data_IF_501041864508
#
_entry.id   IF_501041864508
#
_cell.length_a   1.000
_cell.length_b   1.000
_cell.length_c   1.000
_cell.angle_alpha   90.00
_cell.angle_beta   90.00
_cell.angle_gamma   90.00
#
_symmetry.space_group_name_H-M   'P 1'
#
loop_
_entity.id
_entity.type
_entity.pdbx_description
1 polymer ?
#
# COMPACT_ATOMS: atom_id res chain seq x y z
N UNK A 1 1.60 59.15 -45.46
CA UNK A 1 1.36 59.30 -44.04
C UNK A 1 1.21 57.88 -43.61
N UNK A 2 1.95 57.54 -42.10
CA UNK A 2 1.63 56.72 -41.36
C UNK A 2 1.45 55.34 -41.50
N UNK A 3 2.62 53.89 -41.55
CA UNK A 3 3.10 53.90 -40.25
C UNK A 3 1.80 53.38 -39.17
N UNK A 4 2.02 51.88 -39.35
CA UNK A 4 2.72 50.77 -38.52
C UNK A 4 2.93 49.04 -38.62
N UNK A 5 3.99 48.54 -38.18
CA UNK A 5 4.33 47.35 -38.30
C UNK A 5 4.02 46.92 -36.19
N UNK A 6 3.32 45.88 -36.16
CA UNK A 6 3.07 44.82 -35.32
C UNK A 6 2.53 43.92 -35.14
N UNK A 7 3.80 42.95 -35.51
CA UNK A 7 4.11 41.53 -35.26
C UNK A 7 5.16 41.68 -34.03
N UNK A 8 4.87 41.58 -32.64
CA UNK A 8 5.27 41.55 -31.51
C UNK A 8 4.64 40.64 -30.79
N UNK A 9 4.57 39.54 -30.82
CA UNK A 9 4.22 38.28 -29.41
C UNK A 9 5.46 38.21 -29.29
N UNK A 10 6.14 38.33 -28.40
CA UNK A 10 7.38 38.48 -27.31
C UNK A 10 7.06 37.25 -26.58
N UNK A 11 7.49 36.27 -26.79
CA UNK A 11 6.99 34.92 -26.04
C UNK A 11 8.14 35.05 -24.41
N UNK A 12 7.35 35.23 -23.48
CA UNK A 12 8.46 35.64 -22.45
C UNK A 12 9.29 34.65 -21.93
N UNK A 13 9.12 33.09 -22.69
CA UNK A 13 10.01 31.96 -22.54
C UNK A 13 11.46 32.32 -23.09
N UNK A 14 11.85 33.52 -23.80
CA UNK A 14 13.28 33.64 -24.26
C UNK A 14 14.35 34.28 -23.59
N UNK A 15 13.38 35.01 -22.77
CA UNK A 15 14.24 35.57 -21.46
C UNK A 15 14.99 34.87 -20.19
N UNK A 16 16.37 35.64 -20.29
CA UNK A 16 17.03 35.01 -19.27
C UNK A 16 16.09 34.85 -17.95
N UNK A 17 15.43 35.93 -17.46
CA UNK A 17 14.49 35.69 -16.82
C UNK A 17 13.77 34.74 -16.78
N UNK A 18 12.92 34.58 -17.92
CA UNK A 18 11.87 33.36 -17.95
C UNK A 18 12.38 32.03 -17.59
N UNK A 19 14.02 31.50 -17.90
CA UNK A 19 14.50 30.25 -17.93
C UNK A 19 15.16 30.10 -16.24
N UNK A 20 15.31 31.44 -15.47
CA UNK A 20 15.40 31.54 -13.85
C UNK A 20 14.40 31.03 -13.45
N UNK A 21 13.10 31.67 -13.88
CA UNK A 21 11.77 31.47 -13.18
C UNK A 21 11.03 29.80 -13.54
N UNK A 22 11.62 29.15 -14.71
CA UNK A 22 11.58 27.71 -14.63
C UNK A 22 12.69 26.91 -14.36
N UNK A 23 13.36 27.58 -13.55
CA UNK A 23 14.41 26.99 -12.58
C UNK A 23 14.46 27.17 -11.17
N UNK A 24 13.82 28.09 -11.03
CA UNK A 24 12.96 28.68 -9.50
C UNK A 24 11.89 27.72 -9.28
N UNK A 25 11.06 27.54 -10.23
CA UNK A 25 9.54 26.62 -10.31
C UNK A 25 9.90 24.87 -10.26
N UNK A 26 11.09 24.48 -10.72
CA UNK A 26 11.72 22.97 -10.77
C UNK A 26 12.92 23.09 -9.42
N UNK A 27 13.00 24.22 -9.02
CA UNK A 27 13.61 23.66 -7.46
C UNK A 27 12.50 24.55 -6.15
N UNK A 28 11.92 24.90 -6.41
CA UNK A 28 10.45 25.25 -5.89
C UNK A 28 9.55 24.45 -5.56
N UNK A 29 9.44 23.09 -7.09
CA UNK A 29 9.00 21.35 -6.60
C UNK A 29 9.68 20.96 -5.92
N UNK A 30 10.74 21.41 -5.48
CA UNK A 30 11.83 20.08 -4.87
C UNK A 30 10.90 19.44 -3.63
N UNK A 31 9.66 19.61 -3.13
CA UNK A 31 8.62 18.70 -2.82
C UNK A 31 8.21 17.34 -3.83
N UNK A 32 9.31 17.02 -4.57
CA UNK A 32 9.78 15.89 -5.00
C UNK A 32 8.92 14.44 -4.24
N UNK A 33 7.82 14.65 -3.89
CA UNK A 33 7.34 13.43 -3.22
C UNK A 33 6.99 12.80 -4.71
N UNK A 34 7.73 11.16 -5.00
CA UNK A 34 7.09 10.31 -5.70
C UNK A 34 7.73 10.16 -7.26
N UNK A 35 8.83 10.73 -7.24
CA UNK A 35 9.16 10.54 -8.71
C UNK A 35 10.07 9.27 -8.99
N UNK A 36 10.88 8.96 -7.80
CA UNK A 36 11.80 7.62 -8.05
C UNK A 36 11.14 6.11 -8.18
N UNK A 37 10.23 6.11 -6.65
CA UNK A 37 9.25 4.96 -6.39
C UNK A 37 8.49 4.46 -7.33
N UNK A 38 7.46 5.54 -8.20
CA UNK A 38 7.22 5.64 -9.21
C UNK A 38 7.23 5.43 -10.64
N UNK A 39 8.46 5.72 -10.27
CA UNK A 39 9.37 5.73 -11.96
C UNK A 39 9.66 3.77 -11.77
N UNK A 40 10.09 3.52 -10.85
CA UNK A 40 10.76 2.40 -10.43
C UNK A 40 9.32 0.97 -11.02
N UNK A 41 8.45 1.43 -10.15
CA UNK A 41 7.18 0.57 -10.61
C UNK A 41 7.17 0.59 -11.69
N UNK A 42 6.83 2.38 -12.39
CA UNK A 42 6.79 1.75 -14.23
C UNK A 42 7.32 1.18 -14.88
N UNK A 43 8.50 1.12 -14.46
CA UNK A 43 10.06 0.56 -15.28
C UNK A 43 10.10 -0.87 -15.29
N UNK A 44 9.91 -1.15 -14.02
CA UNK A 44 9.88 -2.81 -13.32
C UNK A 44 9.07 -3.44 -13.47
N UNK A 45 7.42 -2.62 -13.12
CA UNK A 45 6.46 -3.56 -12.97
C UNK A 45 5.90 -4.20 -14.10
N UNK A 46 4.32 -5.09 -13.90
CA UNK A 46 3.94 -6.16 -15.09
C UNK A 46 4.18 -5.11 -16.16
N UNK A 47 4.71 -6.23 -17.52
CA UNK A 47 5.08 -5.51 -19.03
C UNK A 47 2.77 -4.99 -18.90
N UNK A 48 2.70 -3.77 -19.58
CA UNK A 48 1.95 -3.28 -20.33
C UNK A 48 0.70 -4.27 -20.84
N UNK A 49 1.04 -5.22 -21.47
CA UNK A 49 0.82 -6.44 -22.62
C UNK A 49 0.28 -7.18 -21.50
N UNK A 50 0.35 -7.43 -20.50
CA UNK A 50 -0.02 -8.37 -19.84
C UNK A 50 -1.50 -8.05 -19.35
N UNK A 51 -1.66 -6.82 -19.27
CA UNK A 51 -3.06 -6.28 -18.62
C UNK A 51 -4.32 -6.03 -19.60
N UNK A 52 -4.12 -5.75 -20.94
CA UNK A 52 -4.97 -5.21 -21.83
C UNK A 52 -5.11 -3.90 -21.36
N UNK A 53 -3.91 -2.90 -20.77
CA UNK A 53 -4.10 -1.86 -19.73
C UNK A 53 -4.05 -0.46 -20.87
N UNK A 54 -4.65 0.15 -21.21
CA UNK A 54 -4.82 1.65 -21.60
C UNK A 54 -3.96 2.52 -20.58
N UNK A 55 -3.72 3.91 -21.26
CA UNK A 55 -2.81 4.76 -20.33
C UNK A 55 -3.60 5.15 -19.35
N UNK A 56 -4.75 4.88 -19.44
CA UNK A 56 -6.05 5.22 -17.93
C UNK A 56 -5.45 4.17 -17.05
N UNK A 57 -5.66 3.13 -17.03
CA UNK A 57 -5.05 2.40 -15.97
C UNK A 57 -3.74 2.47 -15.61
N UNK A 58 -2.90 2.99 -16.22
CA UNK A 58 -1.28 3.61 -15.91
C UNK A 58 -1.18 4.50 -14.44
N UNK A 59 -2.59 5.95 -15.38
CA UNK A 59 -1.88 6.98 -14.34
C UNK A 59 -2.82 6.39 -13.41
N UNK A 60 -4.02 5.67 -13.32
CA UNK A 60 -4.67 5.12 -12.01
C UNK A 60 -3.91 4.29 -10.98
N UNK A 61 -2.64 3.35 -11.20
CA UNK A 61 -1.46 2.51 -10.57
C UNK A 61 -0.87 3.91 -10.29
N UNK A 62 -0.13 4.51 -10.86
CA UNK A 62 0.76 5.53 -10.54
C UNK A 62 0.02 6.63 -9.42
N UNK A 63 -1.34 6.60 -9.16
CA UNK A 63 -2.02 7.71 -7.83
C UNK A 63 -2.34 6.73 -7.13
N UNK A 64 -2.84 5.82 -6.89
CA UNK A 64 -2.86 4.62 -6.64
C UNK A 64 -1.76 4.32 -5.62
N UNK A 65 -0.41 4.27 -6.23
CA UNK A 65 0.71 4.30 -5.18
C UNK A 65 1.44 5.00 -4.87
N UNK A 66 1.19 6.02 -4.85
CA UNK A 66 2.33 7.44 -4.65
C UNK A 66 1.23 7.78 -3.07
N UNK A 67 -0.31 7.65 -4.01
CA UNK A 67 -1.23 8.34 -2.20
C UNK A 67 -0.94 7.16 -0.80
N UNK A 68 -0.93 5.88 -1.55
CA UNK A 68 -1.04 4.41 -0.97
C UNK A 68 0.57 4.68 -0.11
N UNK A 69 1.88 5.22 -0.43
CA UNK A 69 3.25 5.44 0.07
C UNK A 69 2.65 6.72 1.17
N UNK A 70 2.51 7.36 0.59
CA UNK A 70 2.44 8.39 1.74
C UNK A 70 1.26 8.56 2.87
N UNK A 71 0.23 7.44 2.80
CA UNK A 71 -0.64 7.54 3.39
C UNK A 71 0.34 5.97 4.85
N UNK A 72 1.29 4.98 4.25
CA UNK A 72 2.57 3.89 4.74
C UNK A 72 3.58 4.99 5.52
N UNK A 73 4.00 6.55 4.76
CA UNK A 73 4.88 7.14 5.03
C UNK A 73 4.24 7.88 6.54
N UNK A 74 3.33 8.47 6.81
CA UNK A 74 2.44 9.17 7.54
C UNK A 74 2.00 8.00 9.01
N UNK A 75 1.96 7.16 8.68
CA UNK A 75 1.15 5.82 9.41
C UNK A 75 2.42 5.06 9.71
N UNK A 76 3.62 4.49 9.54
CA UNK A 76 5.13 4.58 9.78
C UNK A 76 5.84 5.83 11.17
N UNK A 77 5.79 6.66 11.17
CA UNK A 77 5.99 7.63 11.51
C UNK A 77 4.67 8.03 12.62
N UNK A 78 3.63 8.18 12.57
CA UNK A 78 3.12 8.02 13.74
C UNK A 78 3.67 6.79 14.95
N UNK A 79 3.53 5.35 14.50
CA UNK A 79 3.55 4.08 15.35
C UNK A 79 4.83 4.53 16.01
N UNK A 80 5.93 4.93 15.64
CA UNK A 80 7.35 4.69 15.64
C UNK A 80 7.72 6.25 16.32
N UNK A 81 6.26 6.83 16.23
CA UNK A 81 7.54 8.71 16.95
C UNK A 81 7.73 8.41 18.29
N UNK A 82 7.70 7.68 19.04
CA UNK A 82 8.34 7.43 20.75
C UNK A 82 9.72 6.57 20.52
N UNK A 83 9.80 5.70 19.40
CA UNK A 83 10.88 5.11 18.97
C UNK A 83 12.37 5.43 19.11
N UNK A 84 13.79 5.06 19.15
CA UNK A 84 14.76 5.52 18.70
C UNK A 84 14.99 5.42 17.37
N UNK A 85 14.26 4.95 16.77
CA UNK A 85 13.98 4.86 15.06
C UNK A 85 12.64 5.43 14.91
N UNK A 86 12.86 6.40 14.55
CA UNK A 86 11.26 7.26 14.06
C UNK A 86 10.90 7.07 13.15
N UNK A 87 10.92 6.03 12.45
CA UNK A 87 10.70 5.84 10.42
C UNK A 87 10.59 7.49 10.09
N UNK A 88 12.44 7.25 9.77
CA UNK A 88 12.67 8.00 8.90
C UNK A 88 12.30 8.58 7.10
N UNK A 89 12.26 9.74 6.57
CA UNK A 89 11.66 9.47 5.01
C UNK A 89 12.41 8.97 4.62
N UNK A 90 13.53 8.84 4.69
CA UNK A 90 14.51 7.86 3.63
C UNK A 90 14.26 6.30 3.49
N UNK A 91 13.53 5.52 4.68
CA UNK A 91 13.39 4.54 4.89
C UNK A 91 12.00 4.21 4.04
N UNK A 92 10.63 5.29 3.63
CA UNK A 92 9.88 4.98 2.68
C UNK A 92 10.37 5.06 1.20
N UNK A 93 10.76 5.99 1.30
CA UNK A 93 11.13 6.75 0.02
C UNK A 93 12.54 6.60 -1.11
N UNK A 94 13.61 6.04 -0.23
CA UNK A 94 14.73 5.13 -0.61
C UNK A 94 15.04 3.63 -0.60
N UNK A 95 15.84 2.86 -1.88
CA UNK A 95 15.89 2.01 -1.83
C UNK A 95 16.43 1.28 -0.93
N UNK A 96 16.89 2.52 -0.20
CA UNK A 96 17.94 1.59 1.36
C UNK A 96 17.03 0.31 2.25
N UNK A 97 15.98 0.79 2.31
CA UNK A 97 15.30 -0.33 3.64
C UNK A 97 14.84 -1.38 2.58
N UNK A 98 14.89 -1.35 1.23
CA UNK A 98 14.79 -2.46 0.53
C UNK A 98 15.90 -3.22 0.51
N UNK A 99 17.01 -2.97 1.38
CA UNK A 99 18.22 -3.60 1.20
C UNK A 99 18.81 -4.06 2.46
N UNK A 100 17.93 -4.14 3.41
CA UNK A 100 18.28 -4.01 4.87
C UNK A 100 17.68 -5.68 5.31
N UNK A 101 17.41 -6.78 5.79
CA UNK A 101 16.95 -7.50 6.68
C UNK A 101 17.05 -7.09 8.21
N UNK A 102 16.27 -5.88 7.97
CA UNK A 102 16.05 -5.59 9.77
C UNK A 102 14.31 -5.80 10.03
N UNK A 103 14.31 -5.64 11.06
CA UNK A 103 12.97 -5.74 12.08
C UNK A 103 12.20 -4.51 11.38
N UNK A 104 12.43 -3.31 11.06
CA UNK A 104 12.05 -1.74 10.81
C UNK A 104 12.18 -2.29 9.50
N UNK A 105 12.25 -2.84 8.48
CA UNK A 105 12.96 -2.97 7.10
C UNK A 105 11.52 -3.77 6.98
N UNK A 106 10.79 -4.66 7.78
CA UNK A 106 10.40 -5.94 7.32
C UNK A 106 9.28 -4.72 7.64
N UNK A 107 8.37 -4.03 9.14
CA UNK A 107 7.54 -3.56 9.30
C UNK A 107 7.30 -2.48 8.02
N UNK A 108 8.23 -1.69 7.06
CA UNK A 108 8.44 -0.26 6.16
C UNK A 108 7.51 -1.51 5.02
N UNK A 109 8.08 -2.84 4.74
CA UNK A 109 7.31 -3.25 3.41
C UNK A 109 5.64 -3.64 4.02
N UNK A 110 5.56 -4.08 5.13
CA UNK A 110 4.38 -4.38 5.54
C UNK A 110 3.44 -3.53 5.74
N UNK A 111 3.62 -1.76 6.05
CA UNK A 111 2.71 -1.37 5.59
C UNK A 111 2.82 -0.55 4.33
N UNK A 112 3.87 -0.63 4.01
CA UNK A 112 3.43 -0.08 2.27
C UNK A 112 2.71 -0.76 1.51
N UNK A 113 2.58 -2.12 1.53
CA UNK A 113 1.70 -2.78 1.07
C UNK A 113 0.03 -2.76 1.66
N UNK A 114 -0.07 -2.88 2.83
CA UNK A 114 -0.64 -2.23 3.27
C UNK A 114 -1.68 -0.84 3.04
N UNK A 115 -0.89 0.12 2.90
CA UNK A 115 -0.97 1.30 2.39
C UNK A 115 -1.66 1.54 1.10
N UNK A 116 -0.92 0.93 0.25
CA UNK A 116 -0.91 0.64 -1.46
C UNK A 116 -2.66 0.07 -1.28
N UNK A 117 -2.68 -1.52 -0.89
CA UNK A 117 -3.90 -2.30 -1.01
C UNK A 117 -5.10 -1.42 -0.65
N UNK A 118 -5.10 -0.71 0.57
CA UNK A 118 -6.19 0.14 1.36
C UNK A 118 -6.55 1.47 0.94
N UNK A 119 -5.83 2.02 -0.03
CA UNK A 119 -5.76 2.77 -1.05
C UNK A 119 -6.49 2.92 -2.17
N UNK A 120 -6.23 1.65 -2.85
CA UNK A 120 -6.64 0.94 -4.24
C UNK A 120 -7.95 0.28 -3.61
N UNK A 121 -8.42 -0.09 -2.53
CA UNK A 121 -10.13 -0.98 -2.17
C UNK A 121 -10.94 0.68 -1.71
N UNK A 122 -10.53 1.28 -1.03
CA UNK A 122 -11.26 2.57 -0.54
C UNK A 122 -11.64 3.59 -2.12
N UNK A 123 -10.69 3.61 -3.14
CA UNK A 123 -11.21 4.25 -4.04
C UNK A 123 -11.88 3.53 -5.09
N UNK A 124 -11.89 2.60 -5.26
CA UNK A 124 -12.72 1.40 -6.05
C UNK A 124 -14.17 1.22 -5.36
N UNK A 125 -14.18 0.91 -3.89
CA UNK A 125 -15.42 1.47 -2.99
C UNK A 125 -16.11 2.96 -3.33
N UNK A 126 -15.39 3.92 -3.52
CA UNK A 126 -15.96 5.56 -3.93
C UNK A 126 -16.26 5.52 -5.54
N UNK A 127 -16.26 4.84 -6.07
CA UNK A 127 -16.37 4.53 -7.82
C UNK A 127 -15.49 5.11 -8.61
N UNK A 128 -13.94 5.95 -7.60
CA UNK A 128 -13.18 6.18 -8.61
C UNK A 128 -12.50 5.92 -10.00
N UNK A 129 -13.12 4.61 -9.93
CA UNK A 129 -12.25 3.38 -11.38
C UNK A 129 -13.62 2.71 -11.70
N UNK A 130 -13.67 2.79 -12.79
CA UNK A 130 -14.69 1.80 -13.68
C UNK A 130 -14.87 -0.04 -13.39
N UNK A 131 -12.98 0.39 -13.45
CA UNK A 131 -12.55 -1.02 -13.60
C UNK A 131 -13.06 -2.32 -12.16
N UNK A 132 -13.21 -1.32 -11.36
CA UNK A 132 -13.34 -1.97 -9.94
C UNK A 132 -14.82 -1.24 -9.03
N UNK A 133 -15.15 -2.43 -7.86
CA UNK A 133 -16.72 -1.44 -7.06
C UNK A 133 -16.31 -2.46 -5.71
N UNK A 134 -17.57 -2.35 -5.67
CA UNK A 134 -17.99 -3.44 -3.89
C UNK A 134 -17.97 -4.55 -4.17
N UNK A 135 -17.72 -5.03 -3.63
CA UNK A 135 -18.43 -7.09 -3.07
C UNK A 135 -19.72 -6.96 -2.77
N UNK A 136 -20.17 -7.16 -4.01
CA UNK A 136 -21.83 -7.87 -3.87
C UNK A 136 -22.12 -9.15 -3.80
N UNK A 137 -21.00 -10.07 -3.52
CA UNK A 137 -21.03 -11.43 -3.13
C UNK A 137 -22.07 -11.68 -1.96
N UNK A 138 -22.26 -10.93 -1.02
CA UNK A 138 -23.07 -11.22 0.07
C UNK A 138 -24.14 -10.49 0.30
N UNK A 139 -24.84 -9.68 -0.54
CA UNK A 139 -25.72 -8.63 -1.00
C UNK A 139 -27.29 -9.47 -1.00
N UNK A 140 -28.06 -8.87 0.45
CA UNK A 140 -29.48 -9.03 0.28
C UNK A 140 -29.35 -10.71 1.30
N UNK A 141 -28.03 -11.15 1.21
CA UNK A 141 -28.39 -12.81 2.28
C UNK A 141 -28.69 -12.05 3.37
N UNK A 142 -28.74 -12.98 4.42
CA UNK A 142 -28.84 -12.78 5.70
C UNK A 142 -27.46 -13.01 6.30
N UNK A 143 -27.03 -12.57 7.34
CA UNK A 143 -25.84 -11.54 7.77
C UNK A 143 -25.55 -12.09 9.59
N UNK A 144 -27.43 -12.73 9.57
CA UNK A 144 -27.51 -13.05 11.25
C UNK A 144 -29.04 -12.60 11.50
N UNK A 145 -29.32 -13.11 13.01
CA UNK A 145 -30.67 -12.07 13.66
C UNK A 145 -31.01 -11.07 13.04
N UNK A 146 -32.12 -10.91 12.81
CA UNK A 146 -32.62 -9.36 12.20
C UNK A 146 -32.06 -8.54 11.07
N UNK A 147 -30.48 -9.04 10.56
CA UNK A 147 -30.10 -8.36 9.45
C UNK A 147 -29.74 -8.99 8.17
N UNK A 148 -29.51 -7.97 7.30
CA UNK A 148 -29.23 -8.03 5.99
C UNK A 148 -28.24 -7.56 5.40
N UNK A 149 -26.87 -8.37 4.39
CA UNK A 149 -25.94 -7.49 3.48
C UNK A 149 -26.55 -6.71 2.71
N UNK A 150 -26.44 -4.91 3.03
CA UNK A 150 -26.59 -4.42 1.97
C UNK A 150 -24.95 -3.32 1.72
N UNK A 151 -25.61 -2.68 1.05
CA UNK A 151 -24.97 -1.30 0.58
C UNK A 151 -23.25 -1.55 0.20
N UNK A 152 -22.36 -0.89 -0.02
CA UNK A 152 -21.00 -0.99 -0.66
C UNK A 152 -20.04 -1.80 0.39
N UNK A 153 -19.75 -3.34 0.26
CA UNK A 153 -18.98 -3.95 0.95
C UNK A 153 -17.49 -3.87 0.57
N UNK A 154 -16.55 -2.98 0.63
CA UNK A 154 -15.25 -2.76 0.01
C UNK A 154 -14.75 -3.72 0.15
N UNK A 155 -14.44 -4.50 -1.40
CA UNK A 155 -13.52 -5.83 -2.43
C UNK A 155 -12.04 -5.37 -1.76
N UNK A 156 -11.67 -5.92 -0.72
CA UNK A 156 -10.25 -6.09 -0.60
C UNK A 156 -9.80 -7.30 -0.95
N UNK A 157 -10.61 -8.30 -1.75
CA UNK A 157 -9.82 -9.70 -2.77
C UNK A 157 -9.59 -9.49 -3.65
N UNK A 158 -10.03 -8.47 -4.60
CA UNK A 158 -9.54 -7.47 -6.16
C UNK A 158 -8.73 -6.77 -5.62
N UNK A 159 -8.22 -5.85 -4.73
CA UNK A 159 -7.25 -4.68 -4.26
C UNK A 159 -6.42 -5.71 -3.67
N UNK A 160 -6.55 -6.69 -3.04
CA UNK A 160 -5.20 -8.06 -2.54
C UNK A 160 -4.97 -8.50 -3.97
N UNK A 161 -5.65 -8.66 -5.05
CA UNK A 161 -4.54 -9.64 -6.43
C UNK A 161 -4.13 -8.26 -6.82
N UNK A 162 -4.86 -7.07 -6.62
CA UNK A 162 -3.18 -5.86 -7.73
C UNK A 162 -2.75 -5.60 -6.77
N UNK A 163 -2.63 -5.37 -5.52
CA UNK A 163 -1.61 -4.92 -4.87
C UNK A 163 -0.32 -6.16 -4.72
N UNK A 164 -0.29 -7.52 -4.94
CA UNK A 164 0.43 -8.25 -5.40
C UNK A 164 1.10 -8.37 -6.68
N UNK A 165 0.27 -7.44 -8.01
CA UNK A 165 1.28 -7.63 -9.13
C UNK A 165 1.68 -6.57 -9.03
N UNK A 166 1.45 -5.47 -8.14
CA UNK A 166 2.22 -4.56 -8.43
C UNK A 166 3.39 -4.42 -7.23
N UNK A 167 3.56 -4.40 -6.36
CA UNK A 167 4.46 -4.80 -5.47
C UNK A 167 5.43 -6.11 -5.67
N UNK A 168 4.70 -6.98 -5.54
CA UNK A 168 5.20 -8.17 -5.60
C UNK A 168 6.61 -8.55 -6.55
N UNK A 169 5.97 -7.74 -8.32
CA UNK A 169 6.99 -7.88 -9.68
C UNK A 169 8.10 -6.96 -9.20
N UNK A 170 8.15 -6.09 -8.04
CA UNK A 170 9.46 -5.28 -7.84
C UNK A 170 10.38 -6.10 -7.14
N UNK A 171 10.25 -7.41 -6.75
CA UNK A 171 10.87 -8.36 -6.04
C UNK A 171 11.34 -9.47 -7.00
N UNK A 172 12.34 -9.02 -7.63
CA UNK A 172 13.01 -9.69 -8.63
C UNK A 172 13.82 -11.23 -8.24
N UNK A 173 14.51 -10.77 -7.00
CA UNK A 173 15.49 -11.85 -6.39
C UNK A 173 14.85 -13.43 -6.09
N UNK A 174 15.68 -14.29 -6.11
CA UNK A 174 15.30 -15.50 -5.44
C UNK A 174 16.13 -15.70 -4.52
N UNK A 175 16.61 -14.90 -3.48
CA UNK A 175 17.59 -15.05 -2.68
C UNK A 175 16.57 -14.86 -1.12
N UNK A 176 17.25 -15.13 -0.01
CA UNK A 176 16.29 -14.64 1.23
C UNK A 176 15.60 -13.25 1.74
N UNK A 177 16.50 -12.09 0.64
CA UNK A 177 15.95 -11.30 1.07
C UNK A 177 14.51 -10.98 0.03
N UNK A 178 14.69 -10.98 -0.51
CA UNK A 178 13.26 -11.21 -1.26
C UNK A 178 11.99 -11.78 -1.19
N UNK A 179 12.73 -13.34 -0.48
CA UNK A 179 11.30 -14.22 0.00
C UNK A 179 11.10 -13.83 1.31
N UNK A 180 11.82 -12.89 2.50
CA UNK A 180 11.16 -11.81 3.06
C UNK A 180 10.82 -10.92 3.06
N UNK A 181 10.53 -9.88 1.82
CA UNK A 181 10.03 -8.99 1.33
C UNK A 181 8.56 -9.29 1.27
N UNK A 182 8.69 -10.32 0.18
CA UNK A 182 7.19 -11.01 -0.26
C UNK A 182 6.18 -11.80 0.63
N UNK A 183 7.00 -12.07 1.65
CA UNK A 183 6.07 -12.77 2.98
C UNK A 183 5.61 -11.29 4.00
N UNK A 184 6.51 -10.32 4.17
CA UNK A 184 5.99 -9.08 5.06
C UNK A 184 5.00 -8.29 4.03
N UNK A 185 5.59 -8.06 2.65
CA UNK A 185 4.04 -7.58 1.71
C UNK A 185 2.65 -8.32 1.83
N UNK A 186 2.77 -10.00 2.41
CA UNK A 186 1.12 -10.69 2.31
C UNK A 186 0.90 -10.68 3.69
N UNK A 187 1.91 -10.32 4.76
CA UNK A 187 1.69 -10.08 5.89
C UNK A 187 0.71 -8.18 6.75
N UNK A 188 1.42 -7.38 5.42
CA UNK A 188 0.76 -5.93 5.18
C UNK A 188 -0.65 -6.17 4.50
N UNK A 189 -1.02 -7.19 3.48
CA UNK A 189 -2.03 -7.20 2.87
C UNK A 189 -3.34 -7.78 3.77
N UNK A 190 -2.95 -8.97 4.65
CA UNK A 190 -3.70 -9.58 5.60
C UNK A 190 -3.94 -8.50 6.99
N UNK A 191 -2.96 -8.14 6.97
CA UNK A 191 -3.26 -7.05 8.47
C UNK A 191 -4.77 -5.96 7.70
N UNK A 192 -4.46 -5.30 6.51
CA UNK A 192 -6.14 -5.11 5.85
C UNK A 192 -7.36 -5.71 6.26
N UNK A 193 -7.19 -6.82 6.00
CA UNK A 193 -7.98 -7.99 5.30
C UNK A 193 -8.83 -8.34 7.27
N UNK A 194 -7.69 -8.50 7.74
CA UNK A 194 -8.19 -8.80 9.10
C UNK A 194 -8.89 -8.12 10.51
N UNK A 195 -8.67 -6.62 9.73
CA UNK A 195 -9.28 -5.54 10.56
C UNK A 195 -10.27 -4.57 9.94
N UNK A 196 -10.61 -5.13 8.42
CA UNK A 196 -12.07 -4.75 8.58
C UNK A 196 -13.54 -4.78 9.30
N UNK A 197 -14.40 -4.16 9.45
CA UNK A 197 -14.94 -4.07 10.53
C UNK A 197 -16.55 -4.30 9.78
N UNK A 198 -17.31 -4.99 10.04
CA UNK A 198 -18.82 -5.17 9.30
C UNK A 198 -19.61 -3.54 10.69
N UNK A 199 -20.02 -2.82 9.50
CA UNK A 199 -21.00 -1.59 9.81
C UNK A 199 -22.20 -1.84 9.78
N UNK A 200 -23.32 -1.22 10.30
CA UNK A 200 -24.45 -1.11 9.89
C UNK A 200 -25.33 -0.21 10.34
N UNK A 201 -26.25 -0.16 9.84
CA UNK A 201 -27.71 0.83 9.46
C UNK A 201 -28.94 0.66 10.27
N UNK A 202 -29.36 0.86 11.22
CA UNK A 202 -30.60 0.77 11.70
C UNK A 202 -31.83 0.90 10.99
N UNK A 203 -32.78 0.43 11.15
CA UNK A 203 -33.99 0.84 10.26
C UNK A 203 -35.54 0.91 10.89
N UNK A 204 -35.32 0.46 12.46
CA UNK A 204 -36.94 0.77 13.32
C UNK A 204 -37.28 2.18 13.54
N UNK A 205 -38.32 2.12 14.12
CA UNK A 205 -39.31 3.12 14.50
C UNK A 205 -38.47 3.65 15.64
N UNK A 206 -38.30 5.95 15.18
CA UNK A 206 -37.43 6.66 16.09
C UNK A 206 -36.18 5.36 16.22
N UNK A 207 -35.68 5.02 15.07
CA UNK A 207 -33.92 4.84 14.96
C UNK A 207 -33.74 3.64 16.20
N UNK A 208 -34.61 2.30 16.25
CA UNK A 208 -34.53 1.25 16.74
C UNK A 208 -33.61 0.48 15.73
N UNK A 209 -33.07 -0.50 16.29
CA UNK A 209 -32.24 -1.36 15.42
C UNK A 209 -33.09 -2.36 15.17
N UNK A 210 -34.22 -2.78 15.80
CA UNK A 210 -35.50 -3.90 15.61
C UNK A 210 -35.02 -4.62 14.20
N UNK A 211 -34.53 -3.97 12.84
CA UNK A 211 -34.08 -4.38 11.50
C UNK A 211 -33.00 -3.97 11.21
N UNK A 212 -31.54 -4.16 10.72
CA UNK A 212 -30.51 -3.55 10.19
C UNK A 212 -30.29 -3.88 9.26
N UNK A 213 -29.31 -3.27 8.37
CA UNK A 213 -28.56 -3.55 7.21
C UNK A 213 -26.97 -2.95 7.51
N UNK A 214 -26.13 -4.35 7.07
CA UNK A 214 -24.89 -3.80 7.07
C UNK A 214 -23.70 -4.76 5.83
N UNK A 215 -22.62 -3.53 5.94
CA UNK A 215 -21.68 -4.21 5.02
C UNK A 215 -20.28 -4.02 5.77
N UNK A 216 -19.67 -4.35 4.97
CA UNK A 216 -18.04 -4.72 5.34
C UNK A 216 -17.30 -3.88 4.96
N UNK A 217 -16.73 -2.91 5.90
CA UNK A 217 -15.69 -2.25 5.32
C UNK A 217 -14.40 -2.00 6.04
N UNK A 218 -13.75 -1.22 5.05
CA UNK A 218 -12.22 -1.04 6.05
C UNK A 218 -12.15 -0.28 7.09
N UNK A 219 -11.12 -0.87 8.24
CA UNK A 219 -11.26 0.15 9.18
C UNK A 219 -10.12 1.49 8.74
N UNK A 220 -10.21 2.13 9.67
CA UNK A 220 -9.43 3.15 9.51
C UNK A 220 -7.77 2.48 9.67
N UNK A 221 -7.03 3.30 8.85
CA UNK A 221 -5.69 2.78 8.83
C UNK A 221 -4.70 3.03 9.91
N UNK A 222 -5.09 3.74 10.59
CA UNK A 222 -4.34 3.24 12.40
C UNK A 222 -4.47 2.33 12.52
N UNK A 223 -5.97 1.31 12.70
CA UNK A 223 -6.08 0.19 13.09
C UNK A 223 -5.25 -0.74 12.42
N UNK A 224 -5.33 -0.40 11.38
CA UNK A 224 -4.19 -1.61 10.56
C UNK A 224 -2.52 -1.23 11.05
N UNK A 225 -1.92 0.33 10.68
CA UNK A 225 -0.58 0.46 11.94
C UNK A 225 -0.51 -0.11 13.40
N UNK A 226 -1.64 -0.12 14.05
CA UNK A 226 -1.38 -0.59 15.35
C UNK A 226 -1.49 -1.78 15.31
N UNK A 227 -2.21 -2.86 14.45
CA UNK A 227 -2.09 -4.14 13.98
C UNK A 227 -0.74 -4.88 13.62
N UNK A 228 -0.50 -4.49 12.92
CA UNK A 228 1.12 -4.34 12.29
C UNK A 228 1.87 -4.39 13.65
N UNK A 229 1.87 -3.04 14.21
CA UNK A 229 2.94 -2.40 15.37
C UNK A 229 3.01 -3.67 15.98
N UNK A 230 1.95 -4.04 16.61
CA UNK A 230 1.84 -5.35 17.54
C UNK A 230 2.67 -6.54 17.39
N UNK A 231 2.57 -7.01 15.76
CA UNK A 231 3.43 -7.91 15.40
C UNK A 231 5.12 -7.33 14.91
N UNK A 232 4.91 -6.62 14.51
CA UNK A 232 6.46 -5.84 14.38
C UNK A 232 7.26 -6.59 16.02
N UNK A 233 6.81 -6.37 16.81
CA UNK A 233 7.50 -6.70 18.37
C UNK A 233 7.76 -8.21 18.49
N UNK A 234 6.44 -8.88 17.47
CA UNK A 234 6.60 -10.58 17.78
C UNK A 234 7.27 -11.14 16.19
N UNK A 235 8.26 -10.42 15.47
CA UNK A 235 8.84 -11.16 14.76
C UNK A 235 9.32 -12.18 15.30
N UNK A 236 9.33 -13.15 13.88
CA UNK A 236 9.95 -14.29 13.73
C UNK A 236 11.99 -13.82 13.18
N UNK A 237 12.91 -14.44 13.92
CA UNK A 237 14.43 -14.27 13.20
C UNK A 237 14.14 -15.75 12.11
N UNK A 238 14.49 -16.02 11.03
CA UNK A 238 14.14 -17.35 10.01
C UNK A 238 15.63 -17.19 9.38
N UNK A 239 16.14 -18.33 9.27
CA UNK A 239 16.96 -18.93 8.21
C UNK A 239 16.44 -18.99 6.83
N UNK A 240 17.23 -18.88 5.56
CA UNK A 240 16.65 -18.90 4.13
C UNK A 240 17.86 -20.09 4.20
N UNK A 241 17.53 -21.50 3.80
CA UNK A 241 18.15 -22.78 3.79
C UNK A 241 17.62 -23.51 2.33
N UNK A 242 18.03 -23.62 0.91
CA UNK A 242 17.52 -24.65 0.00
C UNK A 242 16.00 -23.76 -0.50
N UNK A 243 15.99 -22.29 -0.42
CA UNK A 243 14.46 -21.42 -0.87
C UNK A 243 13.54 -21.66 0.24
N UNK A 244 13.97 -22.78 1.00
CA UNK A 244 12.74 -22.73 2.32
C UNK A 244 12.95 -21.58 3.44
N UNK A 245 12.18 -21.16 4.29
CA UNK A 245 12.32 -20.27 5.33
C UNK A 245 12.18 -21.11 6.51
N UNK A 246 13.00 -21.18 7.51
CA UNK A 246 12.60 -21.88 8.53
C UNK A 246 13.34 -21.04 9.93
N UNK A 247 12.64 -21.04 10.97
CA UNK A 247 12.78 -20.71 12.39
C UNK A 247 13.85 -20.28 12.80
N UNK A 248 14.68 -19.11 13.35
CA UNK A 248 16.08 -19.52 13.85
C UNK A 248 15.86 -19.30 15.10
N UNK A 249 16.36 -20.07 16.32
CA UNK A 249 16.56 -20.02 17.74
C UNK A 249 18.01 -19.60 18.01
N UNK A 250 17.56 -18.18 18.42
CA UNK A 250 18.93 -17.99 18.78
C UNK A 250 19.38 -18.14 20.30
N UNK A 251 18.77 -18.62 21.06
CA UNK A 251 19.44 -19.20 22.09
C UNK A 251 19.56 -20.56 22.54
N UNK A 252 19.49 -21.84 20.99
CA UNK A 252 19.75 -23.06 20.39
C UNK A 252 21.36 -23.04 19.95
N UNK A 253 21.12 -22.06 18.68
CA UNK A 253 22.07 -21.47 17.43
C UNK A 253 21.85 -22.90 16.25
N UNK A 254 20.34 -22.89 16.48
CA UNK A 254 19.66 -23.92 15.43
C UNK A 254 18.49 -23.66 14.60
N UNK A 255 18.83 -23.88 13.09
CA UNK A 255 17.79 -23.78 12.57
C UNK A 255 16.57 -24.44 12.26
N UNK A 256 15.16 -24.41 13.20
CA UNK A 256 14.08 -25.28 13.15
C UNK A 256 13.42 -24.81 11.46
N UNK A 257 13.00 -26.31 10.90
CA UNK A 257 12.51 -26.02 9.43
C UNK A 257 10.72 -25.68 9.79
N UNK A 258 10.09 -24.26 9.18
CA UNK A 258 9.12 -24.50 9.40
C UNK A 258 7.81 -25.67 8.86
N UNK A 259 7.29 -26.36 9.32
CA UNK A 259 6.71 -27.69 8.94
C UNK A 259 4.95 -27.15 8.08
N UNK A 260 5.00 -26.02 8.62
CA UNK A 260 3.40 -25.54 7.75
C UNK A 260 3.14 -23.77 7.50
N UNK A 261 3.31 -23.62 6.67
CA UNK A 261 2.64 -22.12 5.74
C UNK A 261 2.01 -21.58 6.85
N UNK A 262 0.68 -22.47 7.78
CA UNK A 262 0.26 -21.94 8.69
C UNK A 262 1.00 -21.35 10.21
N UNK A 263 1.80 -21.77 10.46
CA UNK A 263 2.89 -21.18 11.74
C UNK A 263 3.25 -19.85 11.58
N UNK A 264 3.47 -19.31 9.94
CA UNK A 264 4.30 -18.21 10.45
C UNK A 264 3.40 -16.71 9.05
N UNK A 265 2.29 -17.58 8.82
CA UNK A 265 1.06 -16.54 7.87
C UNK A 265 0.77 -15.30 8.69
N UNK A 266 0.87 -15.16 9.96
CA UNK A 266 0.46 -13.93 10.47
C UNK A 266 1.64 -13.63 11.17
N UNK A 267 2.80 -13.38 10.69
CA UNK A 267 4.09 -13.01 11.84
C UNK A 267 4.62 -12.40 10.92
N UNK A 268 5.79 -11.46 11.17
CA UNK A 268 6.69 -10.77 10.27
C UNK A 268 7.74 -11.60 10.66
N UNK A 269 8.46 -12.14 9.33
CA UNK A 269 9.56 -12.33 9.25
C UNK A 269 10.60 -11.83 9.07
N UNK A 270 11.78 -11.50 9.64
CA UNK A 270 13.19 -11.14 9.79
C UNK A 270 14.21 -12.13 9.77
N UNK A 271 15.48 -12.14 8.44
CA UNK A 271 16.11 -12.48 7.98
C UNK A 271 17.56 -12.72 8.93
N UNK A 272 17.71 -13.98 9.67
CA UNK A 272 18.93 -14.23 10.77
C UNK A 272 20.65 -13.98 10.26
#
# INVERSE_FOLDING_TARGET
MLNTNINNRVTLFETPLGLIFLIIMSLANWRIISAWSVNKILMTGPKMNEFGANATTYLMFSDIVASGEKKAAAECRYQFRLDRWNCPEESIMTQKSRLSATQEASFVQSILAAGIMHTLTRRCSLGHFSDCGCDDSKKGKRGGHNWLWSGCSDDVRFSARVSKQLIDSLEKGKDALASMKLHNNEVGRMAVRKTMKTICKCHGVSGSCTTKTCWRQLANFRRVGYYLKKRYFKSLHVNFQEGKLGEWNVASGQGLSFNTKREIEYEFIVIA
#
